data_IF_914846786245
#
_entry.id   IF_914846786245
#
_cell.length_a   1.000
_cell.length_b   1.000
_cell.length_c   1.000
_cell.angle_alpha   90.00
_cell.angle_beta   90.00
_cell.angle_gamma   90.00
#
_symmetry.space_group_name_H-M   'P 1'
#
loop_
_entity.id
_entity.type
_entity.pdbx_description
1 polymer ?
#
# COMPACT_ATOMS: atom_id res chain seq x y z
N UNK A 1 24.92 -8.25 -5.62
CA UNK A 1 23.67 -7.31 -5.04
C UNK A 1 22.34 -7.70 -5.74
N UNK A 2 21.21 -8.06 -4.84
CA UNK A 2 19.86 -8.10 -5.25
C UNK A 2 19.63 -6.71 -6.75
N UNK A 3 18.57 -7.19 -7.26
CA UNK A 3 18.19 -6.03 -7.92
C UNK A 3 16.83 -5.99 -7.33
N UNK A 4 16.55 -4.53 -7.34
CA UNK A 4 14.88 -4.30 -7.09
C UNK A 4 14.45 -3.44 -7.72
N UNK A 5 13.03 -3.79 -8.02
CA UNK A 5 12.27 -2.86 -9.28
C UNK A 5 10.90 -2.60 -8.68
N UNK A 6 10.80 -1.56 -8.68
CA UNK A 6 9.36 -0.88 -8.06
C UNK A 6 8.54 -0.23 -9.50
N UNK A 7 7.15 -1.12 -9.31
CA UNK A 7 6.75 -0.73 -10.58
C UNK A 7 4.94 -0.81 -10.42
N UNK A 8 4.55 -0.53 -11.35
CA UNK A 8 2.73 0.26 -11.69
C UNK A 8 2.19 -1.51 -12.01
N UNK A 9 1.39 -2.26 -11.45
CA UNK A 9 1.16 -3.33 -11.88
C UNK A 9 0.18 -2.96 -13.06
N UNK A 10 0.26 -3.71 -13.83
CA UNK A 10 -0.51 -3.31 -15.74
C UNK A 10 -1.59 -4.09 -15.88
N UNK A 11 -1.26 -5.65 -15.35
CA UNK A 11 -2.19 -6.93 -15.43
C UNK A 11 -2.60 -7.41 -14.28
N UNK A 12 -2.94 -8.55 -13.99
CA UNK A 12 -3.31 -9.83 -13.18
C UNK A 12 -2.63 -10.80 -13.39
N UNK A 13 -1.37 -11.02 -13.54
CA UNK A 13 -0.94 -11.77 -13.81
C UNK A 13 -0.82 -12.89 -12.39
N UNK A 14 -0.57 -14.39 -13.03
CA UNK A 14 -0.50 -15.50 -11.74
C UNK A 14 0.49 -14.94 -11.00
N UNK A 15 1.58 -14.93 -10.92
CA UNK A 15 2.54 -14.99 -9.95
C UNK A 15 2.26 -13.31 -9.43
N UNK A 16 1.30 -12.24 -9.90
CA UNK A 16 1.15 -10.99 -8.97
C UNK A 16 0.00 -11.74 -8.27
N UNK A 17 -0.76 -12.31 -8.78
CA UNK A 17 -2.32 -12.53 -8.25
C UNK A 17 -1.65 -13.47 -6.44
N UNK A 18 -0.69 -14.32 -6.71
CA UNK A 18 0.13 -15.12 -5.57
C UNK A 18 0.84 -14.42 -4.91
N UNK A 19 1.52 -13.52 -5.36
CA UNK A 19 2.03 -12.97 -4.61
C UNK A 19 1.49 -11.90 -3.88
N UNK A 20 0.34 -11.01 -4.26
CA UNK A 20 -0.51 -10.57 -3.41
C UNK A 20 -1.11 -11.61 -2.50
N UNK A 21 -1.55 -12.77 -2.41
CA UNK A 21 -2.29 -13.42 -1.58
C UNK A 21 -1.07 -13.69 -0.09
N UNK A 22 -0.25 -13.97 -0.71
CA UNK A 22 1.03 -14.10 0.22
C UNK A 22 1.17 -13.12 0.99
N UNK A 23 1.45 -11.92 0.31
CA UNK A 23 1.34 -10.52 1.50
C UNK A 23 0.15 -10.64 2.29
N UNK A 24 -0.85 -11.00 1.85
CA UNK A 24 -2.11 -10.58 2.53
C UNK A 24 -2.27 -11.22 3.88
N UNK A 25 -1.42 -12.37 3.77
CA UNK A 25 -1.54 -13.15 4.74
C UNK A 25 -0.45 -12.59 6.33
N UNK A 26 0.03 -11.88 5.13
CA UNK A 26 0.96 -11.07 6.46
C UNK A 26 0.51 -9.55 7.45
N UNK A 27 -0.77 -9.51 6.40
CA UNK A 27 -1.29 -7.45 6.59
C UNK A 27 -2.01 -7.85 7.30
N UNK A 28 -3.26 -8.82 7.14
CA UNK A 28 -4.55 -9.12 7.45
C UNK A 28 -4.56 -10.11 8.48
N UNK A 29 -5.16 -9.72 9.52
CA UNK A 29 -5.81 -10.65 10.81
C UNK A 29 -6.43 -11.01 10.57
N UNK A 30 -7.62 -11.21 9.69
CA UNK A 30 -8.73 -12.21 8.97
C UNK A 30 -8.43 -12.26 7.94
N UNK A 31 -8.78 -13.73 7.05
CA UNK A 31 -8.68 -13.69 5.93
C UNK A 31 -8.90 -13.13 5.04
N UNK A 32 -8.41 -12.91 4.12
CA UNK A 32 -8.02 -11.60 3.23
C UNK A 32 -7.93 -12.42 1.63
N UNK A 33 -8.50 -13.21 0.54
CA UNK A 33 -7.80 -13.58 -0.47
C UNK A 33 -8.29 -12.72 -1.77
N UNK A 34 -7.50 -12.71 -2.93
CA UNK A 34 -7.58 -12.32 -3.84
C UNK A 34 -7.79 -13.04 -4.97
N UNK A 35 -8.71 -12.35 -5.96
CA UNK A 35 -9.06 -13.25 -7.33
C UNK A 35 -8.15 -12.72 -8.15
N UNK A 36 -7.80 -13.33 -9.30
CA UNK A 36 -7.48 -13.10 -10.63
C UNK A 36 -8.51 -11.37 -11.54
N UNK A 37 -9.61 -12.12 -10.48
CA UNK A 37 -10.63 -10.96 -11.71
C UNK A 37 -10.57 -10.22 -10.26
N UNK A 38 -10.76 -10.25 -9.30
CA UNK A 38 -10.71 -8.68 -8.47
C UNK A 38 -9.27 -8.11 -8.51
N UNK A 39 -7.64 -8.67 -8.73
CA UNK A 39 -6.95 -7.86 -9.20
C UNK A 39 -6.80 -7.03 -10.42
N UNK A 40 -7.66 -7.79 -11.61
CA UNK A 40 -8.08 -6.99 -12.84
C UNK A 40 -8.56 -6.33 -12.87
N UNK A 41 -9.65 -5.96 -11.66
CA UNK A 41 -10.14 -4.83 -11.37
C UNK A 41 -9.98 -3.73 -11.16
N UNK A 42 -9.08 -3.97 -9.91
CA UNK A 42 -7.92 -2.69 -9.55
C UNK A 42 -6.82 -2.31 -10.68
N UNK A 43 -6.69 -3.16 -11.42
CA UNK A 43 -5.43 -2.73 -12.24
C UNK A 43 -6.12 -1.81 -13.20
N UNK A 44 -7.47 -1.62 -13.37
CA UNK A 44 -8.05 -1.50 -14.13
C UNK A 44 -9.01 -0.08 -14.02
N UNK A 45 -8.74 0.23 -12.55
CA UNK A 45 -9.48 1.23 -11.96
C UNK A 45 -8.99 2.63 -11.90
N UNK A 46 -9.38 3.32 -12.75
CA UNK A 46 -8.46 4.67 -12.92
C UNK A 46 -8.10 5.57 -11.51
N UNK A 47 -8.54 5.88 -10.82
CA UNK A 47 -8.86 6.20 -9.08
C UNK A 47 -7.90 5.25 -8.52
N UNK A 48 -6.84 3.89 -8.81
CA UNK A 48 -5.99 3.08 -8.01
C UNK A 48 -5.06 2.84 -8.67
N UNK A 49 -4.18 2.74 -8.01
CA UNK A 49 -2.96 2.22 -8.94
C UNK A 49 -2.07 1.51 -8.16
N UNK A 50 -1.75 0.10 -8.35
CA UNK A 50 -1.20 -1.02 -7.56
C UNK A 50 0.92 -0.64 -7.98
N UNK A 51 0.80 -0.36 -6.24
CA UNK A 51 2.35 -0.45 -6.97
C UNK A 51 2.95 -1.73 -6.56
N UNK A 52 3.83 -2.76 -7.47
CA UNK A 52 4.89 -4.04 -6.50
C UNK A 52 6.30 -3.55 -6.37
N UNK A 53 6.88 -4.23 -5.55
CA UNK A 53 8.37 -4.58 -5.31
C UNK A 53 8.69 -5.81 -5.35
N UNK A 54 9.55 -5.47 -6.41
CA UNK A 54 10.22 -7.42 -6.53
C UNK A 54 11.51 -6.79 -6.40
N UNK A 55 12.27 -8.70 -5.69
CA UNK A 55 13.79 -8.68 -5.67
C UNK A 55 13.78 -9.46 -6.15
N UNK A 56 14.79 -9.52 -7.58
CA UNK A 56 15.19 -10.42 -8.27
C UNK A 56 14.48 -10.91 -9.42
N UNK A 57 13.49 -10.18 -9.49
CA UNK A 57 12.27 -10.97 -10.14
C UNK A 57 10.94 -10.83 -9.44
N UNK A 58 11.14 -11.35 -8.22
CA UNK A 58 9.94 -11.98 -7.69
C UNK A 58 9.09 -10.73 -6.58
N UNK A 59 7.94 -10.61 -6.37
CA UNK A 59 7.39 -9.65 -6.18
C UNK A 59 7.15 -10.01 -4.88
N UNK A 60 7.46 -8.86 -3.91
CA UNK A 60 8.06 -9.11 -2.23
C UNK A 60 7.54 -7.80 -1.48
N UNK A 61 6.65 -6.83 -2.04
CA UNK A 61 5.92 -6.22 -1.29
C UNK A 61 4.92 -5.22 -2.58
N UNK A 62 4.13 -4.88 -1.52
CA UNK A 62 3.18 -3.85 -2.28
C UNK A 62 2.68 -2.62 -1.61
N UNK A 63 1.88 -1.78 -2.65
CA UNK A 63 1.23 -1.27 -2.25
C UNK A 63 0.41 -0.05 -2.75
N UNK A 64 -0.80 -0.10 -2.00
CA UNK A 64 -2.01 0.83 -3.41
C UNK A 64 -2.41 2.07 -3.18
N UNK A 65 -2.30 2.69 -4.20
CA UNK A 65 -2.54 4.41 -4.04
C UNK A 65 -4.27 4.77 -4.46
N UNK A 66 -4.80 5.22 -3.97
CA UNK A 66 -6.04 5.69 -3.95
C UNK A 66 -6.12 7.30 -4.81
N UNK A 67 -7.14 7.64 -5.65
CA UNK A 67 -6.95 9.20 -5.65
C UNK A 67 -8.29 9.62 -5.97
N UNK A 68 -9.05 10.72 -5.64
CA UNK A 68 -10.01 11.31 -6.08
C UNK A 68 -9.98 13.20 -5.85
N UNK A 69 -10.47 13.96 -6.06
CA UNK A 69 -10.69 15.18 -6.02
C UNK A 69 -12.26 15.79 -5.53
N UNK A 70 -11.60 16.41 -4.62
CA UNK A 70 -13.07 17.59 -3.91
C UNK A 70 -12.83 18.67 -3.98
N UNK A 71 -13.87 19.53 -3.76
CA UNK A 71 -13.66 21.09 -3.33
C UNK A 71 -12.72 21.75 -2.91
N UNK A 72 -12.03 21.04 -1.75
CA UNK A 72 -10.72 21.08 -1.21
C UNK A 72 -9.42 20.83 -1.55
N UNK A 73 -9.28 20.01 -2.50
CA UNK A 73 -8.26 19.80 -3.60
C UNK A 73 -7.92 18.36 -4.09
N UNK A 74 -7.14 18.19 -4.57
CA UNK A 74 -6.71 16.85 -5.29
C UNK A 74 -5.96 15.95 -4.04
N UNK A 75 -6.27 14.74 -3.49
CA UNK A 75 -5.71 13.86 -2.42
C UNK A 75 -5.59 12.42 -3.12
N UNK A 76 -4.34 12.29 -2.50
CA UNK A 76 -4.33 10.37 -2.78
C UNK A 76 -3.92 10.16 -1.45
N UNK A 77 -4.76 8.79 -1.48
CA UNK A 77 -4.34 8.06 0.29
C UNK A 77 -3.13 6.73 -0.52
N UNK A 78 -2.40 6.38 0.62
CA UNK A 78 -1.75 5.04 0.58
C UNK A 78 -2.52 4.22 1.31
N UNK A 79 -2.14 2.72 1.08
CA UNK A 79 -3.47 1.42 1.55
C UNK A 79 -2.49 0.88 1.79
N UNK A 80 -2.52 -0.24 2.29
CA UNK A 80 -2.12 -1.90 2.54
C UNK A 80 -0.50 -1.89 2.10
N UNK A 81 0.41 -0.93 2.37
CA UNK A 81 1.93 -1.32 2.52
C UNK A 81 2.19 -2.25 3.07
N UNK A 82 3.14 -3.25 2.65
CA UNK A 82 3.54 -4.21 3.13
C UNK A 82 5.27 -4.97 2.41
N UNK A 83 5.77 -5.28 3.37
CA UNK A 83 7.00 -5.57 2.30
C UNK A 83 7.44 -7.66 3.24
N UNK A 84 7.17 -8.27 2.46
CA UNK A 84 7.73 -10.14 2.90
C UNK A 84 8.90 -9.86 4.08
N UNK A 85 8.43 -10.15 4.76
CA UNK A 85 9.01 -10.35 6.60
C UNK A 85 10.27 -10.77 6.05
N UNK A 86 10.55 -11.85 4.94
CA UNK A 86 11.57 -12.39 4.06
C UNK A 86 12.84 -11.40 3.83
N UNK A 87 11.99 -10.30 3.58
CA UNK A 87 12.69 -9.27 3.37
C UNK A 87 13.29 -8.11 4.69
N UNK A 88 12.99 -8.11 5.65
CA UNK A 88 13.42 -7.14 6.95
C UNK A 88 14.58 -6.88 6.69
N UNK A 89 15.45 -6.02 7.70
CA UNK A 89 16.60 -5.32 7.65
C UNK A 89 16.91 -4.86 6.22
N UNK A 90 16.25 -5.06 4.93
CA UNK A 90 16.82 -4.68 3.73
C UNK A 90 16.17 -3.26 3.09
N UNK A 91 15.50 -2.16 4.19
CA UNK A 91 14.87 -0.63 4.49
C UNK A 91 13.84 -0.86 2.59
N UNK A 92 13.29 -2.35 2.50
CA UNK A 92 12.42 -1.81 1.13
C UNK A 92 11.25 -1.38 1.41
N UNK A 93 11.10 -1.30 2.40
CA UNK A 93 9.45 -1.08 2.86
C UNK A 93 9.85 0.93 3.11
N UNK A 94 10.73 1.64 3.13
CA UNK A 94 10.93 2.81 3.06
C UNK A 94 11.30 3.26 1.58
N UNK A 95 11.79 1.99 0.55
CA UNK A 95 12.03 2.37 -0.91
C UNK A 95 10.86 2.27 -1.37
N UNK A 96 9.84 1.34 -1.27
CA UNK A 96 8.36 1.63 -1.51
C UNK A 96 7.67 2.68 -1.51
N UNK A 97 7.77 3.01 -0.52
CA UNK A 97 7.13 4.17 0.15
C UNK A 97 7.03 5.28 -0.20
N UNK A 98 9.34 5.33 -0.50
CA UNK A 98 9.23 7.02 -1.18
C UNK A 98 9.22 7.08 -2.42
N UNK A 99 8.71 5.51 -3.29
CA UNK A 99 8.49 5.36 -4.74
C UNK A 99 6.73 5.79 -5.17
N UNK A 100 5.95 5.13 -3.82
CA UNK A 100 4.46 5.73 -3.61
C UNK A 100 4.67 7.36 -3.81
N UNK A 101 5.10 7.89 -2.95
CA UNK A 101 4.98 9.32 -2.37
C UNK A 101 5.62 10.22 -3.29
N UNK A 102 6.69 9.84 -4.48
CA UNK A 102 7.17 10.56 -5.46
C UNK A 102 6.09 9.82 -6.70
N UNK A 103 5.47 8.54 -7.31
CA UNK A 103 4.20 8.60 -7.50
C UNK A 103 3.29 9.65 -7.88
N UNK A 104 2.57 9.57 -6.76
CA UNK A 104 1.51 10.42 -6.08
C UNK A 104 1.69 12.43 -6.57
N UNK A 105 2.94 12.28 -6.33
CA UNK A 105 3.43 14.11 -6.47
C UNK A 105 3.38 13.98 -8.02
N UNK A 106 4.09 12.96 -8.65
CA UNK A 106 3.64 13.52 -10.41
C UNK A 106 2.54 13.07 -10.71
N UNK A 107 1.91 12.82 -10.40
CA UNK A 107 0.25 12.50 -10.61
C UNK A 107 -0.33 14.01 -10.19
N UNK A 108 -0.05 14.83 -9.62
CA UNK A 108 0.07 16.35 -9.45
C UNK A 108 -1.67 16.16 -8.24
N UNK A 109 -1.22 15.27 -7.46
CA UNK A 109 -2.02 15.27 -5.79
C UNK A 109 -1.65 16.60 -4.63
N UNK A 110 -2.69 17.07 -4.22
CA UNK A 110 -2.18 17.82 -3.20
C UNK A 110 -1.34 17.39 -1.77
N UNK A 111 -2.14 16.51 -1.51
CA UNK A 111 -2.02 15.96 -0.29
C UNK A 111 -1.98 14.38 -0.15
N UNK A 112 -1.12 13.68 -0.01
CA UNK A 112 -0.53 12.43 0.32
C UNK A 112 -1.46 11.93 1.95
N UNK A 113 -2.16 11.06 2.45
CA UNK A 113 -2.59 10.57 3.40
C UNK A 113 -2.66 9.15 3.56
N UNK A 114 -2.18 8.79 4.67
CA UNK A 114 -2.36 7.02 5.21
C UNK A 114 -2.94 6.73 6.20
N UNK A 115 -3.22 6.01 7.16
CA UNK A 115 -3.69 5.72 8.18
C UNK A 115 -2.84 4.25 8.93
N UNK A 116 -2.61 3.98 9.91
CA UNK A 116 -1.62 3.20 10.73
C UNK A 116 -2.23 3.39 12.44
N UNK A 117 -1.97 2.20 12.66
CA UNK A 117 -2.53 1.89 14.33
C UNK A 117 -1.39 2.28 15.20
N UNK A 118 -1.80 2.78 15.92
CA UNK A 118 -0.76 3.45 17.04
C UNK A 118 0.17 1.83 17.97
N UNK A 119 -0.34 0.92 17.56
CA UNK A 119 0.67 -0.49 17.50
C UNK A 119 1.79 -0.98 16.48
N UNK A 120 1.87 -0.12 15.82
CA UNK A 120 2.50 -0.02 14.52
C UNK A 120 4.02 0.41 14.66
N UNK A 121 4.60 0.72 15.96
CA UNK A 121 5.83 1.49 16.36
C UNK A 121 6.62 1.81 15.39
N UNK A 122 7.51 1.01 14.55
CA UNK A 122 7.74 0.62 13.56
C UNK A 122 7.69 1.35 12.13
N UNK A 123 7.10 1.02 12.16
CA UNK A 123 5.90 1.86 10.99
C UNK A 123 5.97 3.51 11.02
N UNK A 124 5.31 3.81 12.12
CA UNK A 124 4.68 5.42 12.63
C UNK A 124 6.25 5.71 12.69
N UNK A 125 7.02 5.41 13.12
CA UNK A 125 8.27 6.11 13.18
C UNK A 125 9.52 5.94 11.83
N UNK A 126 8.97 5.39 10.79
CA UNK A 126 9.45 5.58 9.41
C UNK A 126 8.74 6.77 9.16
N UNK A 127 7.21 6.86 9.05
CA UNK A 127 6.65 7.82 8.16
C UNK A 127 6.96 9.17 8.68
N UNK A 128 7.09 9.23 10.11
CA UNK A 128 7.29 10.47 10.74
C UNK A 128 8.92 10.86 10.00
N UNK A 129 9.55 10.01 9.88
CA UNK A 129 11.15 10.26 9.59
C UNK A 129 11.05 10.75 8.26
N UNK A 130 10.52 10.54 7.19
CA UNK A 130 10.25 10.72 5.85
C UNK A 130 9.08 11.65 5.72
N UNK A 131 9.03 12.63 6.56
CA UNK A 131 8.42 13.44 6.69
C UNK A 131 6.82 14.00 6.68
N UNK A 132 5.98 12.70 7.12
CA UNK A 132 4.66 12.51 7.08
C UNK A 132 4.38 13.35 8.41
N UNK A 133 3.87 14.10 8.87
CA UNK A 133 3.23 14.57 9.96
C UNK A 133 1.88 13.99 10.80
N UNK A 134 1.90 13.64 12.28
CA UNK A 134 0.80 13.00 12.59
C UNK A 134 -0.76 13.78 12.55
N UNK A 135 -1.58 13.55 11.88
CA UNK A 135 -2.89 14.58 11.68
C UNK A 135 -3.67 14.45 12.83
N UNK A 136 -4.00 15.29 13.46
CA UNK A 136 -4.96 15.48 14.76
C UNK A 136 -6.26 15.65 14.31
N UNK A 137 -6.95 14.51 13.88
CA UNK A 137 -8.09 13.81 13.65
C UNK A 137 -8.89 12.91 14.17
N UNK A 138 -10.03 12.46 14.16
CA UNK A 138 -10.49 11.05 14.19
C UNK A 138 -11.07 10.82 12.53
N UNK A 139 -10.81 8.99 12.58
CA UNK A 139 -11.57 8.33 11.42
C UNK A 139 -12.58 7.53 12.00
N UNK A 140 -13.76 7.72 11.33
CA UNK A 140 -14.84 6.84 11.72
C UNK A 140 -14.95 6.03 10.31
N UNK A 141 -15.44 4.77 11.15
CA UNK A 141 -15.64 3.34 10.04
C UNK A 141 -17.02 3.02 10.32
N UNK A 142 -17.32 3.23 9.01
CA UNK A 142 -19.13 2.28 9.32
C UNK A 142 -18.97 1.24 8.07
N UNK A 143 -19.20 0.15 8.50
CA UNK A 143 -18.52 -1.19 7.94
C UNK A 143 -20.22 -2.21 7.67
N UNK A 144 -20.45 -2.79 6.38
CA UNK A 144 -21.22 -3.28 6.06
C UNK A 144 -20.92 -4.81 6.42
N UNK A 145 -19.62 -5.08 6.16
CA UNK A 145 -19.30 -6.22 7.28
C UNK A 145 -18.84 -6.31 8.35
N UNK A 146 -18.86 -7.30 9.75
CA UNK A 146 -18.45 -6.83 11.00
C UNK A 146 -16.82 -5.76 11.30
N UNK A 147 -16.96 -5.46 11.94
CA UNK A 147 -15.61 -4.43 12.44
C UNK A 147 -14.62 -5.36 12.48
N UNK A 148 -13.36 -5.45 12.13
CA UNK A 148 -12.38 -6.12 12.73
C UNK A 148 -12.35 -5.77 14.05
N UNK A 149 -12.24 -6.97 14.62
CA UNK A 149 -12.00 -6.97 16.21
C UNK A 149 -10.37 -6.50 16.63
N UNK A 150 -10.57 -5.34 17.30
CA UNK A 150 -9.33 -4.19 17.54
C UNK A 150 -8.27 -5.37 18.29
N UNK A 151 -7.02 -5.43 17.95
CA UNK A 151 -6.14 -6.68 19.01
C UNK A 151 -5.89 -6.06 20.48
#
# INVERSE_FOLDING_TARGET
MSQIDIFEAKSSKPEYVAAVNRLLKQLCSSPCEMSAERLQRIVEEPNSRLLLLAVDGEVMGMCTLGFYTSPTGRKAWMEDLVVDEKCRGMHLGERLFNFAADFAEHEGYDTLMLTSRPARVAANRMYQKLGFGRKETNVYLKSKKPLPTLP
#
